data_IF_033739307637
#
_entry.id   IF_033739307637
#
_cell.length_a   1.000
_cell.length_b   1.000
_cell.length_c   1.000
_cell.angle_alpha   90.00
_cell.angle_beta   90.00
_cell.angle_gamma   90.00
#
_symmetry.space_group_name_H-M   'P 1'
#
loop_
_entity.id
_entity.type
_entity.pdbx_description
1 polymer ?
#
# COMPACT_ATOMS: atom_id res chain seq x y z
N UNK A 1 42.04 52.89 91.46
CA UNK A 1 40.98 52.85 90.91
C UNK A 1 41.12 51.80 88.94
N UNK A 2 42.39 51.80 88.75
CA UNK A 2 42.83 51.20 87.55
C UNK A 2 42.85 49.64 87.56
N UNK A 3 42.63 49.10 88.63
CA UNK A 3 43.15 47.49 88.70
C UNK A 3 41.85 46.67 88.24
N UNK A 4 40.60 47.74 88.29
CA UNK A 4 39.57 46.80 88.21
C UNK A 4 38.73 46.79 86.70
N UNK A 5 39.63 47.92 85.96
CA UNK A 5 39.38 48.03 84.87
C UNK A 5 40.29 46.96 84.14
N UNK A 6 41.46 46.54 84.18
CA UNK A 6 41.82 45.62 83.18
C UNK A 6 41.66 44.62 83.73
N UNK A 7 41.28 43.72 84.78
CA UNK A 7 40.37 42.88 85.43
C UNK A 7 39.16 42.49 84.14
N UNK A 8 38.65 43.21 84.18
CA UNK A 8 37.21 43.35 83.20
C UNK A 8 38.03 42.72 81.62
N UNK A 9 38.41 43.22 81.31
CA UNK A 9 39.34 42.94 79.94
C UNK A 9 39.81 41.69 79.55
N UNK A 10 40.60 41.42 80.97
CA UNK A 10 41.15 40.13 80.88
C UNK A 10 40.13 38.66 81.32
N UNK A 11 38.64 38.81 81.48
CA UNK A 11 38.02 37.91 81.61
C UNK A 11 36.96 37.12 80.60
N UNK A 12 37.55 38.04 79.65
CA UNK A 12 36.49 37.73 78.33
C UNK A 12 37.45 36.73 77.26
N UNK A 13 36.49 35.24 77.49
CA UNK A 13 37.05 34.09 76.86
C UNK A 13 37.00 34.52 74.98
N UNK A 14 38.23 34.73 74.38
CA UNK A 14 37.66 35.17 73.34
C UNK A 14 38.32 33.98 72.46
N UNK A 15 39.42 32.80 73.02
CA UNK A 15 39.44 31.67 72.41
C UNK A 15 37.77 30.80 72.08
N UNK A 16 37.11 30.98 72.41
CA UNK A 16 35.77 30.46 71.97
C UNK A 16 35.15 31.41 70.63
N UNK A 17 35.28 32.40 70.05
CA UNK A 17 35.02 32.63 69.24
C UNK A 17 35.55 32.13 67.62
N UNK A 18 34.57 31.66 67.17
CA UNK A 18 35.27 31.33 65.99
C UNK A 18 34.13 32.40 64.20
N UNK A 19 33.82 33.41 64.73
CA UNK A 19 33.76 34.67 63.87
C UNK A 19 35.02 35.08 62.82
N UNK A 20 35.20 34.69 61.61
CA UNK A 20 36.03 35.29 60.91
C UNK A 20 35.33 36.56 59.70
N UNK A 21 36.40 37.65 59.39
CA UNK A 21 35.53 38.79 58.59
C UNK A 21 34.47 37.74 57.64
N UNK A 22 35.24 37.00 56.77
CA UNK A 22 34.22 36.12 55.55
C UNK A 22 33.15 35.55 56.06
N UNK A 23 32.74 35.19 57.62
CA UNK A 23 31.48 34.93 57.96
C UNK A 23 30.74 36.12 58.50
N UNK A 24 30.69 37.68 58.39
CA UNK A 24 29.91 38.62 59.19
C UNK A 24 29.58 39.08 57.98
N UNK A 25 28.76 39.78 57.81
CA UNK A 25 27.93 40.29 56.32
C UNK A 25 28.71 42.13 56.54
N UNK A 26 29.30 42.18 55.19
CA UNK A 26 29.92 43.52 54.90
C UNK A 26 29.76 44.58 55.71
N UNK A 27 30.50 45.31 56.35
CA UNK A 27 30.27 46.58 56.91
C UNK A 27 29.84 46.43 58.40
N UNK A 28 29.46 45.29 58.77
CA UNK A 28 29.19 45.04 59.92
C UNK A 28 30.77 44.70 60.90
N UNK A 29 30.69 45.09 62.04
CA UNK A 29 31.17 45.20 63.12
C UNK A 29 31.06 43.81 64.06
N UNK A 30 32.14 43.39 64.65
CA UNK A 30 32.39 41.81 65.50
C UNK A 30 33.25 41.59 65.92
N UNK A 31 33.47 40.97 66.93
CA UNK A 31 35.10 40.77 68.07
C UNK A 31 35.26 39.08 67.69
N UNK A 32 36.65 39.55 67.26
CA UNK A 32 37.26 37.96 66.88
C UNK A 32 38.10 37.79 68.14
N UNK A 33 38.60 36.26 67.60
CA UNK A 33 39.72 35.44 68.96
C UNK A 33 40.65 36.01 68.84
N UNK A 34 40.68 37.31 68.22
CA UNK A 34 42.40 37.94 68.86
C UNK A 34 41.53 39.53 69.60
N UNK A 35 40.42 39.00 70.32
CA UNK A 35 39.51 40.36 70.78
C UNK A 35 39.54 41.70 70.60
N UNK A 36 39.55 41.77 68.88
CA UNK A 36 39.61 42.68 68.52
C UNK A 36 38.83 42.97 67.51
N UNK A 37 38.28 44.25 67.34
CA UNK A 37 37.22 44.81 66.98
C UNK A 37 37.30 44.73 65.13
N UNK A 38 36.96 43.52 64.51
CA UNK A 38 37.11 43.06 63.23
C UNK A 38 35.76 43.38 62.62
N UNK A 39 36.05 44.20 60.93
CA UNK A 39 34.88 44.66 60.08
C UNK A 39 34.83 43.10 58.98
N UNK A 40 33.17 42.70 59.11
CA UNK A 40 32.80 41.36 58.30
C UNK A 40 32.84 42.11 56.45
N UNK A 41 33.26 41.34 55.71
CA UNK A 41 33.26 41.32 54.41
C UNK A 41 32.67 40.32 53.37
N UNK A 42 31.83 39.68 54.21
CA UNK A 42 30.73 38.63 53.54
C UNK A 42 30.01 39.50 52.20
N UNK A 43 29.52 39.30 51.36
CA UNK A 43 28.72 40.52 50.35
C UNK A 43 27.44 39.89 50.58
N UNK A 44 26.75 41.08 51.02
CA UNK A 44 25.00 40.79 50.37
C UNK A 44 24.64 40.44 48.42
N UNK A 45 24.30 39.57 49.04
CA UNK A 45 23.56 39.26 47.67
C UNK A 45 22.31 38.96 47.15
N UNK A 46 21.35 39.43 48.21
CA UNK A 46 19.76 39.95 48.08
C UNK A 46 19.10 39.31 47.61
N UNK A 47 17.90 39.23 46.87
CA UNK A 47 17.42 38.08 46.57
C UNK A 47 17.60 38.25 44.94
N UNK A 48 17.59 37.19 44.07
CA UNK A 48 18.55 37.39 42.63
C UNK A 48 17.26 36.62 41.99
N UNK A 49 17.39 36.55 40.77
CA UNK A 49 16.40 36.07 39.75
C UNK A 49 17.78 35.46 38.78
N UNK A 50 17.53 34.19 38.57
CA UNK A 50 18.54 33.52 37.34
C UNK A 50 17.48 32.93 36.55
N UNK A 51 17.92 32.75 35.59
CA UNK A 51 17.31 32.28 34.37
C UNK A 51 18.20 30.94 33.75
N UNK A 52 17.47 29.90 33.73
CA UNK A 52 18.37 28.73 33.36
C UNK A 52 18.25 28.23 32.26
N UNK A 53 19.21 28.19 31.15
CA UNK A 53 19.15 27.70 29.77
C UNK A 53 19.01 26.18 30.00
N UNK A 54 18.22 25.51 28.97
CA UNK A 54 17.54 23.77 28.97
C UNK A 54 18.90 23.13 29.57
N UNK A 55 19.19 22.19 30.56
CA UNK A 55 19.92 21.56 30.68
C UNK A 55 21.43 22.56 31.16
N UNK A 56 21.14 23.63 31.08
CA UNK A 56 22.02 24.35 32.17
C UNK A 56 22.58 24.18 33.70
N UNK A 57 23.10 25.21 34.11
CA UNK A 57 23.79 25.52 35.26
C UNK A 57 24.02 26.63 35.38
N UNK A 58 23.78 27.02 37.05
CA UNK A 58 24.36 28.74 37.56
C UNK A 58 25.00 28.48 38.37
N UNK A 59 26.32 29.29 38.52
CA UNK A 59 26.96 29.56 39.93
C UNK A 59 25.78 30.29 40.68
N UNK A 60 26.37 29.72 42.22
CA UNK A 60 25.65 30.65 43.46
C UNK A 60 26.77 30.94 43.97
N UNK A 61 27.50 32.33 43.89
CA UNK A 61 29.04 32.80 44.87
C UNK A 61 28.55 32.99 46.02
N UNK A 62 29.56 32.51 47.20
CA UNK A 62 29.57 32.86 48.28
C UNK A 62 28.62 34.82 48.75
N UNK A 63 28.39 34.31 50.42
CA UNK A 63 27.58 35.72 50.39
C UNK A 63 26.38 35.07 51.53
N UNK A 64 25.79 36.89 51.87
CA UNK A 64 24.40 36.22 52.57
C UNK A 64 23.21 36.34 51.09
N UNK A 65 22.97 35.81 51.25
CA UNK A 65 21.37 35.74 50.38
C UNK A 65 20.05 35.93 51.31
N UNK A 66 18.83 36.91 50.88
CA UNK A 66 17.88 37.27 51.76
C UNK A 66 16.64 36.74 50.74
N UNK A 67 16.52 35.46 49.79
CA UNK A 67 15.70 34.71 49.18
C UNK A 67 15.97 34.40 47.86
N UNK A 68 15.25 34.61 46.43
CA UNK A 68 15.35 34.97 45.19
C UNK A 68 14.53 33.91 44.70
N UNK A 69 15.06 33.85 43.62
CA UNK A 69 13.30 32.77 41.75
C UNK A 69 14.79 32.26 41.06
N UNK A 70 15.02 31.06 40.78
CA UNK A 70 15.46 30.39 39.99
C UNK A 70 13.76 29.98 38.74
N UNK A 71 14.10 30.54 37.26
CA UNK A 71 13.30 29.92 36.64
C UNK A 71 14.03 29.84 35.24
N UNK A 72 13.08 28.36 34.70
CA UNK A 72 13.79 27.91 33.14
C UNK A 72 12.54 27.62 32.42
N UNK A 73 12.68 28.40 31.20
CA UNK A 73 11.55 28.01 30.94
C UNK A 73 11.93 27.56 29.26
N UNK A 74 11.16 25.94 29.52
CA UNK A 74 11.03 24.97 28.38
C UNK A 74 10.00 25.09 27.05
N UNK A 75 10.04 25.43 26.39
CA UNK A 75 9.15 25.62 25.05
C UNK A 75 8.25 24.37 25.35
N UNK A 76 7.02 24.39 25.68
CA UNK A 76 6.19 23.13 25.54
C UNK A 76 5.44 22.73 23.78
N UNK A 77 5.50 21.25 23.53
CA UNK A 77 4.79 21.06 22.56
C UNK A 77 3.83 20.10 22.62
N UNK A 78 2.73 20.31 22.47
CA UNK A 78 1.74 19.65 22.36
C UNK A 78 1.48 18.43 21.50
N UNK A 79 0.15 17.90 20.72
CA UNK A 79 0.32 16.69 19.76
C UNK A 79 0.85 17.12 19.21
N UNK A 80 1.53 15.98 18.41
CA UNK A 80 1.64 15.71 16.50
C UNK A 80 1.43 15.01 15.81
N UNK A 81 0.86 15.23 15.06
CA UNK A 81 0.61 14.29 13.69
C UNK A 81 1.40 14.50 12.61
N UNK A 82 1.53 12.66 12.49
CA UNK A 82 2.77 12.54 11.24
C UNK A 82 2.37 11.12 10.22
N UNK A 83 2.29 11.50 9.26
CA UNK A 83 1.98 10.41 8.10
C UNK A 83 2.77 9.48 7.42
N UNK A 84 2.79 8.21 7.91
CA UNK A 84 3.99 7.59 6.50
C UNK A 84 3.87 7.95 5.50
N UNK A 85 5.05 8.35 4.63
CA UNK A 85 5.51 8.69 3.60
C UNK A 85 6.74 7.91 3.00
N UNK A 86 6.82 8.25 1.54
CA UNK A 86 8.28 7.21 0.99
C UNK A 86 9.78 8.06 1.41
N UNK A 87 9.49 9.03 2.63
CA UNK A 87 10.99 9.77 2.86
C UNK A 87 10.99 9.95 4.15
N UNK A 88 12.21 9.92 4.40
CA UNK A 88 12.34 10.58 5.74
C UNK A 88 11.43 11.24 6.49
N UNK A 89 10.56 11.58 7.59
CA UNK A 89 10.20 12.84 8.22
C UNK A 89 11.06 12.55 9.96
N UNK A 90 11.28 13.58 10.09
CA UNK A 90 11.63 14.16 11.52
C UNK A 90 10.36 14.95 12.05
N UNK A 91 10.43 14.46 13.85
CA UNK A 91 9.71 14.89 14.56
C UNK A 91 10.32 16.07 15.48
N UNK A 92 10.22 17.46 15.41
CA UNK A 92 10.72 18.33 15.75
C UNK A 92 11.11 18.61 17.28
N UNK A 93 11.32 17.56 18.32
CA UNK A 93 11.64 17.45 19.59
C UNK A 93 13.18 18.07 20.18
N UNK A 94 13.54 18.86 19.37
CA UNK A 94 14.80 19.42 19.96
C UNK A 94 14.52 20.62 20.74
N UNK A 95 14.55 20.49 22.14
CA UNK A 95 14.74 21.71 23.00
C UNK A 95 13.37 21.60 23.03
N UNK A 96 12.46 21.19 22.99
CA UNK A 96 11.13 21.11 23.50
C UNK A 96 10.73 20.41 24.51
N UNK A 97 9.93 20.87 25.23
CA UNK A 97 9.11 19.02 26.02
C UNK A 97 7.82 19.05 25.57
N UNK A 98 7.92 17.56 25.15
CA UNK A 98 6.54 17.39 24.71
C UNK A 98 5.74 16.64 25.71
N UNK A 99 4.73 17.30 25.94
CA UNK A 99 3.42 16.88 26.55
C UNK A 99 2.81 15.75 26.32
N UNK A 100 2.58 16.48 24.65
CA UNK A 100 1.18 15.18 23.44
C UNK A 100 1.54 14.03 23.41
N UNK A 101 0.62 13.56 22.93
CA UNK A 101 0.49 12.16 21.78
C UNK A 101 1.43 12.70 20.11
N UNK A 102 2.23 11.27 20.27
CA UNK A 102 2.66 11.65 18.55
C UNK A 102 1.72 10.37 18.25
N UNK A 103 0.65 11.31 16.77
CA UNK A 103 -0.30 10.38 16.44
C UNK A 103 0.07 9.79 15.16
N UNK A 104 0.22 8.81 15.04
CA UNK A 104 0.35 8.49 13.45
C UNK A 104 -0.56 7.54 12.69
N UNK A 105 -1.59 7.82 12.07
CA UNK A 105 -3.09 7.88 11.47
C UNK A 105 -2.63 6.50 10.78
N UNK A 106 -4.03 5.10 10.79
CA UNK A 106 -4.19 4.72 10.16
C UNK A 106 -4.44 4.85 8.95
N UNK A 107 -3.43 4.09 7.58
CA UNK A 107 -3.62 4.77 6.23
C UNK A 107 -4.80 3.50 5.71
N UNK A 108 -6.11 3.95 6.02
CA UNK A 108 -7.14 3.33 5.26
C UNK A 108 -7.30 1.97 4.08
N UNK A 109 -6.07 2.86 3.18
CA UNK A 109 -5.86 2.13 2.14
C UNK A 109 -4.64 0.94 1.85
N UNK A 110 -4.44 0.79 3.25
CA UNK A 110 -3.01 -0.04 3.45
C UNK A 110 -3.97 -1.78 4.22
N UNK A 111 -4.39 -2.26 3.01
CA UNK A 111 -4.72 -3.43 2.90
C UNK A 111 -4.14 -4.58 1.86
N UNK A 112 -4.74 -5.75 2.33
CA UNK A 112 -3.88 -7.12 1.56
C UNK A 112 -4.74 -6.39 -0.24
N UNK A 113 -5.62 -5.90 -0.23
CA UNK A 113 -6.02 -5.95 -1.64
C UNK A 113 -5.45 -4.79 -2.42
N UNK A 114 -5.08 -4.25 -1.82
CA UNK A 114 -4.13 -3.05 -2.76
C UNK A 114 -2.76 -3.55 -2.72
N UNK A 115 -2.30 -4.29 -2.08
CA UNK A 115 -0.66 -5.07 -1.68
C UNK A 115 -0.73 -6.26 -2.77
N UNK A 116 0.22 -5.77 -3.79
CA UNK A 116 0.93 -7.17 -4.49
C UNK A 116 0.47 -8.29 -3.69
N UNK A 117 0.40 -9.00 -5.13
CA UNK A 117 0.58 -10.60 -4.40
C UNK A 117 1.74 -11.42 -3.68
N UNK A 118 1.40 -11.64 -2.56
CA UNK A 118 2.40 -12.49 -1.29
C UNK A 118 3.46 -11.12 -1.13
N UNK A 119 3.34 -10.15 -0.97
CA UNK A 119 4.05 -9.64 -0.63
C UNK A 119 3.50 -8.41 0.79
N UNK A 120 4.73 -8.02 1.66
CA UNK A 120 3.77 -7.51 2.78
C UNK A 120 4.28 -5.74 2.88
N UNK A 121 3.83 -4.95 4.02
CA UNK A 121 3.69 -3.51 3.26
C UNK A 121 3.50 -2.63 4.67
N UNK A 122 4.29 -2.59 5.29
CA UNK A 122 3.88 -1.89 6.87
C UNK A 122 3.26 -2.44 7.95
N UNK A 123 3.25 -4.39 7.94
CA UNK A 123 3.35 -5.17 8.31
C UNK A 123 1.98 -5.83 8.01
N UNK A 124 1.55 -5.43 7.10
CA UNK A 124 -0.15 -5.70 6.34
C UNK A 124 -0.02 -6.40 5.34
N UNK A 125 -0.46 -8.18 5.20
CA UNK A 125 -0.08 -8.78 4.18
C UNK A 125 -0.63 -10.23 4.51
N UNK A 126 -0.81 -11.37 3.95
CA UNK A 126 0.01 -10.95 2.40
C UNK A 126 -1.00 -10.21 1.33
N UNK A 127 -0.45 -9.49 0.55
CA UNK A 127 -1.12 -9.19 -0.60
C UNK A 127 -2.08 -9.83 -0.86
N UNK A 128 -3.06 -9.36 -1.46
CA UNK A 128 -3.93 -9.83 -2.48
C UNK A 128 -3.96 -9.57 -3.81
N UNK A 129 -3.62 -8.60 -4.46
CA UNK A 129 -3.28 -7.61 -5.45
C UNK A 129 -2.68 -8.43 -6.72
N UNK A 130 -3.19 -9.06 -7.84
CA UNK A 130 -2.32 -9.65 -8.86
C UNK A 130 -2.25 -8.54 -10.08
N UNK A 131 -2.64 -7.22 -9.99
CA UNK A 131 -2.28 -6.44 -10.89
C UNK A 131 -2.75 -6.32 -11.94
N UNK A 132 -3.62 -7.23 -12.50
CA UNK A 132 -4.29 -6.80 -14.05
C UNK A 132 -5.35 -6.27 -14.61
N UNK A 133 -4.27 -5.03 -14.73
CA UNK A 133 -5.42 -3.58 -15.84
C UNK A 133 -5.49 -3.77 -16.89
N UNK A 134 -6.56 -3.37 -17.63
CA UNK A 134 -6.25 -3.59 -19.18
C UNK A 134 -7.21 -2.27 -19.28
N UNK A 135 -5.95 -1.57 -20.07
CA UNK A 135 -6.42 0.32 -20.19
C UNK A 135 -6.52 0.48 -22.09
N UNK A 136 -5.79 -1.00 -22.36
CA UNK A 136 -5.96 -1.19 -23.87
C UNK A 136 -6.92 -1.40 -24.59
N UNK A 137 -7.62 -0.80 -25.37
CA UNK A 137 -9.03 -1.21 -26.07
C UNK A 137 -8.89 -2.30 -27.03
N UNK A 138 -7.50 -2.80 -27.69
CA UNK A 138 -7.49 -3.77 -28.23
C UNK A 138 -7.37 -5.16 -27.67
N UNK A 139 -7.08 -5.25 -25.96
CA UNK A 139 -7.42 -6.44 -25.69
C UNK A 139 -8.74 -5.98 -24.73
N UNK A 140 -9.34 -7.27 -25.23
CA UNK A 140 -10.76 -7.41 -24.79
C UNK A 140 -10.78 -8.42 -23.19
N UNK A 141 -9.98 -9.10 -23.27
CA UNK A 141 -9.96 -9.83 -21.82
C UNK A 141 -8.27 -10.10 -21.88
N UNK A 142 -8.02 -9.73 -20.05
CA UNK A 142 -7.13 -10.31 -19.67
C UNK A 142 -6.84 -10.45 -18.46
N UNK A 143 -6.32 -12.12 -18.03
CA UNK A 143 -6.52 -12.74 -16.57
C UNK A 143 -7.25 -12.16 -15.30
N UNK A 144 -9.08 -11.86 -15.86
CA UNK A 144 -9.97 -11.71 -14.93
C UNK A 144 -10.29 -10.19 -15.26
N UNK A 145 -9.70 -9.52 -16.15
CA UNK A 145 -10.04 -8.07 -16.13
C UNK A 145 -10.70 -7.91 -17.69
N UNK A 146 -11.36 -6.88 -17.65
CA UNK A 146 -12.12 -7.25 -19.18
C UNK A 146 -11.60 -5.80 -19.70
N UNK A 147 -11.32 -5.46 -21.20
CA UNK A 147 -10.87 -4.39 -21.64
C UNK A 147 -11.95 -2.86 -21.46
N UNK A 148 -11.35 -1.69 -21.85
CA UNK A 148 -12.27 -0.78 -21.42
C UNK A 148 -14.03 -0.98 -21.83
N UNK A 149 -15.12 -0.78 -20.63
CA UNK A 149 -16.35 -1.17 -21.17
C UNK A 149 -16.55 -2.41 -21.64
N UNK A 150 -16.17 -3.46 -21.75
CA UNK A 150 -16.42 -4.76 -22.15
C UNK A 150 -16.48 -5.98 -20.81
N UNK A 151 -17.46 -6.59 -21.44
CA UNK A 151 -18.25 -7.93 -20.52
C UNK A 151 -18.42 -8.87 -21.54
N UNK A 152 -18.98 -10.11 -20.70
CA UNK A 152 -19.06 -11.04 -21.81
C UNK A 152 -20.59 -11.36 -21.61
N UNK A 153 -21.37 -12.35 -21.89
CA UNK A 153 -22.49 -13.15 -22.20
C UNK A 153 -22.07 -14.51 -22.82
N UNK A 154 -23.05 -15.21 -22.00
CA UNK A 154 -23.48 -16.86 -23.49
C UNK A 154 -24.26 -16.65 -24.26
N UNK A 155 -24.14 -17.31 -24.91
CA UNK A 155 -25.59 -17.35 -26.10
C UNK A 155 -26.13 -18.49 -25.82
N UNK A 156 -26.14 -19.37 -24.88
CA UNK A 156 -27.20 -20.22 -23.98
C UNK A 156 -27.81 -19.61 -22.77
N UNK A 157 -29.18 -19.30 -23.10
CA UNK A 157 -30.03 -18.71 -21.73
C UNK A 157 -29.82 -19.36 -20.68
N UNK A 158 -30.16 -20.68 -20.81
CA UNK A 158 -29.74 -21.78 -19.69
C UNK A 158 -28.67 -21.90 -18.79
N UNK A 159 -27.27 -21.69 -19.37
CA UNK A 159 -26.42 -21.67 -18.33
C UNK A 159 -25.55 -20.62 -18.44
N UNK A 160 -24.73 -20.06 -17.57
CA UNK A 160 -24.04 -19.17 -17.08
C UNK A 160 -22.49 -19.49 -16.96
N UNK A 161 -21.58 -18.73 -17.85
CA UNK A 161 -20.33 -19.01 -17.69
C UNK A 161 -20.00 -19.25 -16.32
N UNK A 162 -19.36 -20.17 -15.76
CA UNK A 162 -19.02 -20.44 -14.67
C UNK A 162 -17.28 -19.39 -14.62
N UNK A 163 -17.61 -18.87 -13.97
CA UNK A 163 -16.05 -17.79 -14.28
C UNK A 163 -15.07 -18.79 -12.79
N UNK A 164 -14.02 -19.17 -13.40
CA UNK A 164 -13.23 -19.97 -12.11
C UNK A 164 -12.84 -18.89 -11.04
N UNK A 165 -12.81 -18.12 -10.07
CA UNK A 165 -12.77 -17.45 -9.54
C UNK A 165 -10.79 -17.51 -8.88
N UNK A 166 -10.29 -18.70 -9.18
CA UNK A 166 -9.17 -19.17 -8.86
C UNK A 166 -8.11 -18.82 -9.69
N UNK A 167 -8.28 -19.16 -11.18
CA UNK A 167 -7.42 -18.36 -12.35
C UNK A 167 -7.78 -17.42 -12.61
N UNK A 168 -9.23 -16.87 -12.51
CA UNK A 168 -9.70 -15.41 -12.92
C UNK A 168 -9.38 -16.00 -14.68
N UNK A 169 -9.84 -16.77 -15.26
CA UNK A 169 -10.12 -17.75 -16.35
C UNK A 169 -11.71 -17.29 -16.81
N UNK A 170 -12.08 -17.07 -18.25
CA UNK A 170 -13.54 -17.37 -18.57
C UNK A 170 -13.26 -19.03 -19.34
N UNK A 171 -13.77 -19.73 -18.44
CA UNK A 171 -13.83 -21.27 -18.09
C UNK A 171 -15.33 -21.84 -18.13
N UNK A 172 -15.28 -22.64 -19.22
CA UNK A 172 -16.53 -23.50 -20.18
C UNK A 172 -16.25 -24.79 -19.41
N UNK A 173 -17.07 -25.37 -19.16
CA UNK A 173 -17.03 -26.85 -18.53
C UNK A 173 -18.60 -27.71 -18.88
N UNK A 174 -18.96 -28.68 -19.80
CA UNK A 174 -20.28 -29.25 -19.71
C UNK A 174 -19.70 -30.62 -20.40
N UNK A 175 -21.02 -31.02 -19.97
CA UNK A 175 -20.84 -32.77 -20.18
C UNK A 175 -21.19 -32.91 -22.14
N UNK A 176 -22.39 -32.52 -22.55
CA UNK A 176 -22.10 -31.98 -24.16
C UNK A 176 -22.82 -30.34 -23.90
N UNK A 177 -21.75 -29.38 -24.99
CA UNK A 177 -21.97 -27.52 -24.78
C UNK A 177 -22.05 -27.35 -26.21
N UNK A 178 -22.54 -26.67 -26.76
CA UNK A 178 -22.45 -25.74 -27.95
C UNK A 178 -22.65 -24.09 -27.23
N UNK A 179 -21.80 -23.47 -27.38
CA UNK A 179 -22.20 -21.74 -26.82
C UNK A 179 -21.17 -21.23 -27.03
N UNK A 180 -21.65 -19.82 -27.59
CA UNK A 180 -20.49 -18.75 -27.81
C UNK A 180 -20.10 -17.64 -26.72
N UNK A 181 -19.27 -17.59 -26.17
CA UNK A 181 -18.50 -16.64 -25.27
C UNK A 181 -18.54 -15.18 -26.24
N UNK A 182 -19.70 -14.06 -25.79
CA UNK A 182 -20.23 -13.40 -26.75
C UNK A 182 -19.40 -12.14 -25.98
N UNK A 183 -18.24 -11.41 -26.23
CA UNK A 183 -17.91 -9.68 -26.13
C UNK A 183 -19.30 -8.55 -26.46
N UNK A 184 -19.39 -8.21 -25.45
CA UNK A 184 -20.41 -6.96 -25.43
C UNK A 184 -20.69 -5.93 -26.03
N UNK A 185 -18.94 -5.26 -26.54
CA UNK A 185 -19.41 -4.31 -27.33
C UNK A 185 -18.16 -4.66 -28.40
N UNK A 186 -18.75 -3.74 -29.50
CA UNK A 186 -17.48 -3.97 -30.73
C UNK A 186 -16.45 -3.14 -30.41
N UNK A 187 -15.17 -3.38 -31.03
CA UNK A 187 -13.93 -3.26 -31.43
C UNK A 187 -13.41 -2.85 -32.82
N UNK A 188 -12.68 -1.62 -33.04
CA UNK A 188 -12.56 -1.18 -34.18
C UNK A 188 -11.37 -1.74 -34.34
N UNK A 189 -11.35 -2.39 -35.33
CA UNK A 189 -9.71 -3.31 -35.68
C UNK A 189 -8.90 -3.19 -36.99
N UNK A 190 -9.09 -1.87 -37.33
CA UNK A 190 -8.44 -0.98 -38.59
C UNK A 190 -7.06 -1.07 -38.17
N UNK A 191 -6.11 -1.07 -39.02
CA UNK A 191 -4.83 -1.32 -39.08
C UNK A 191 -3.80 -2.39 -37.75
N UNK A 192 -4.84 -3.64 -37.32
CA UNK A 192 -4.48 -4.63 -36.55
C UNK A 192 -4.25 -5.72 -38.00
N UNK A 193 -3.45 -6.62 -37.15
CA UNK A 193 -2.80 -7.69 -38.08
C UNK A 193 -3.39 -9.61 -37.69
N UNK A 194 -3.08 -9.03 -36.08
CA UNK A 194 -3.61 -10.29 -35.63
C UNK A 194 -4.37 -10.14 -34.26
N UNK A 195 -5.46 -11.54 -34.39
CA UNK A 195 -6.36 -11.81 -33.35
C UNK A 195 -5.92 -12.87 -32.42
N UNK A 196 -4.87 -12.68 -31.30
CA UNK A 196 -4.50 -13.57 -30.58
C UNK A 196 -5.12 -13.85 -29.31
N UNK A 197 -5.53 -15.34 -29.41
CA UNK A 197 -6.33 -16.11 -27.81
C UNK A 197 -5.11 -17.10 -26.91
N UNK A 198 -4.96 -16.69 -25.76
CA UNK A 198 -4.45 -17.42 -24.71
C UNK A 198 -5.57 -18.45 -24.41
N UNK A 199 -5.52 -19.76 -24.32
CA UNK A 199 -6.40 -20.84 -24.27
C UNK A 199 -5.73 -22.18 -23.37
N UNK A 200 -6.47 -22.58 -22.62
CA UNK A 200 -6.15 -23.83 -21.90
C UNK A 200 -7.29 -24.86 -22.43
N UNK A 201 -7.18 -26.13 -22.51
CA UNK A 201 -8.31 -27.33 -22.82
C UNK A 201 -7.90 -28.52 -22.40
N UNK A 202 -8.71 -29.36 -21.75
CA UNK A 202 -8.69 -30.68 -21.27
C UNK A 202 -9.28 -31.40 -21.90
N UNK A 203 -8.70 -32.83 -22.36
CA UNK A 203 -9.50 -33.73 -22.86
C UNK A 203 -8.98 -35.15 -21.99
N UNK A 204 -9.97 -35.73 -21.26
CA UNK A 204 -10.18 -36.96 -20.59
C UNK A 204 -9.62 -38.28 -20.99
N UNK A 205 -9.19 -38.12 -22.22
CA UNK A 205 -8.96 -39.67 -22.61
C UNK A 205 -7.79 -39.26 -24.19
N UNK A 206 -7.08 -40.18 -24.77
CA UNK A 206 -6.69 -40.02 -26.43
C UNK A 206 -7.46 -39.88 -27.47
N UNK A 207 -8.94 -41.13 -26.83
CA UNK A 207 -9.90 -41.03 -27.80
C UNK A 207 -10.51 -39.57 -27.92
N UNK A 208 -10.75 -38.93 -26.92
CA UNK A 208 -11.51 -37.53 -26.67
C UNK A 208 -10.16 -37.00 -27.29
N UNK A 209 -9.21 -37.13 -27.22
CA UNK A 209 -8.43 -36.20 -28.03
C UNK A 209 -8.52 -36.76 -29.39
N UNK A 210 -8.95 -37.28 -29.73
CA UNK A 210 -9.07 -38.14 -31.20
C UNK A 210 -10.43 -37.65 -32.14
N UNK A 211 -11.69 -38.13 -31.13
CA UNK A 211 -12.66 -37.55 -31.66
C UNK A 211 -13.62 -36.65 -30.73
N UNK A 212 -14.35 -36.05 -30.99
CA UNK A 212 -15.57 -34.97 -30.18
C UNK A 212 -14.49 -34.08 -29.46
N UNK A 213 -12.96 -33.75 -29.54
CA UNK A 213 -12.28 -32.63 -29.38
C UNK A 213 -12.94 -31.73 -28.73
N UNK A 214 -12.48 -30.81 -27.73
CA UNK A 214 -13.26 -30.27 -27.63
C UNK A 214 -12.53 -28.76 -28.09
N UNK A 215 -13.55 -27.63 -28.97
CA UNK A 215 -12.62 -26.92 -29.50
C UNK A 215 -13.14 -25.52 -29.51
N UNK A 216 -12.43 -24.69 -29.25
CA UNK A 216 -12.89 -22.77 -29.62
C UNK A 216 -12.65 -22.55 -30.61
N UNK A 217 -13.46 -21.28 -31.27
CA UNK A 217 -12.86 -20.72 -32.89
C UNK A 217 -13.47 -19.11 -32.46
N UNK A 218 -12.94 -18.26 -32.88
CA UNK A 218 -13.36 -16.67 -33.02
C UNK A 218 -14.04 -16.56 -33.94
N UNK A 219 -15.19 -15.77 -33.94
CA UNK A 219 -15.85 -15.12 -35.28
C UNK A 219 -15.83 -13.79 -34.45
N UNK A 220 -15.72 -12.90 -36.25
CA UNK A 220 -15.82 -11.67 -35.90
C UNK A 220 -17.32 -11.52 -37.36
N UNK A 221 -17.85 -10.75 -36.37
CA UNK A 221 -19.48 -10.01 -36.89
C UNK A 221 -19.38 -8.64 -36.82
N UNK A 222 -19.53 -8.30 -38.02
CA UNK A 222 -20.17 -6.86 -37.79
C UNK A 222 -21.55 -6.17 -37.63
N UNK A 223 -22.48 -7.14 -36.83
CA UNK A 223 -23.51 -7.03 -36.09
C UNK A 223 -23.22 -7.67 -34.39
N UNK A 224 -24.16 -7.26 -33.55
CA UNK A 224 -24.24 -7.82 -32.25
C UNK A 224 -24.70 -9.08 -32.30
N UNK A 225 -23.98 -10.23 -32.29
CA UNK A 225 -24.52 -11.12 -32.10
C UNK A 225 -25.59 -11.96 -31.09
N UNK A 226 -25.84 -11.29 -30.22
CA UNK A 226 -26.86 -11.12 -29.35
C UNK A 226 -28.18 -10.94 -29.65
N UNK A 227 -28.23 -10.54 -30.90
CA UNK A 227 -29.88 -9.62 -32.04
C UNK A 227 -29.96 -11.22 -32.75
N UNK A 228 -29.47 -12.10 -32.26
CA UNK A 228 -29.17 -13.58 -33.25
C UNK A 228 -29.47 -14.74 -32.37
N UNK A 229 -30.28 -15.59 -33.08
CA UNK A 229 -30.62 -17.02 -32.18
C UNK A 229 -28.97 -17.65 -32.88
N UNK A 230 -28.24 -18.47 -31.86
CA UNK A 230 -27.20 -19.04 -31.57
C UNK A 230 -26.49 -20.00 -32.85
N UNK A 231 -27.81 -20.54 -33.03
CA UNK A 231 -27.41 -21.26 -34.71
C UNK A 231 -27.02 -20.26 -35.69
N UNK A 232 -27.89 -19.20 -36.10
CA UNK A 232 -27.61 -18.10 -37.01
C UNK A 232 -26.08 -17.31 -37.07
N UNK A 233 -25.95 -17.40 -35.79
CA UNK A 233 -24.23 -16.30 -35.63
C UNK A 233 -23.58 -17.57 -35.90
N UNK A 234 -23.50 -18.95 -36.22
CA UNK A 234 -22.29 -19.71 -36.75
C UNK A 234 -22.62 -19.82 -38.06
N UNK A 235 -23.74 -19.26 -38.75
CA UNK A 235 -24.03 -19.55 -40.20
C UNK A 235 -23.98 -17.80 -41.26
N UNK A 236 -24.07 -17.02 -40.67
CA UNK A 236 -24.50 -15.96 -41.59
C UNK A 236 -23.56 -15.16 -41.21
N UNK A 237 -22.43 -14.70 -40.38
CA UNK A 237 -21.48 -13.78 -41.31
C UNK A 237 -20.02 -14.32 -40.50
N UNK A 238 -19.39 -15.14 -40.81
CA UNK A 238 -17.89 -15.42 -40.44
C UNK A 238 -17.22 -14.85 -41.70
N UNK A 239 -16.34 -14.12 -41.23
CA UNK A 239 -15.22 -13.64 -42.00
C UNK A 239 -14.10 -14.73 -42.36
N UNK A 240 -14.36 -16.29 -41.64
CA UNK A 240 -13.87 -17.52 -42.29
C UNK A 240 -14.57 -18.47 -42.42
N UNK A 241 -14.81 -18.82 -43.81
CA UNK A 241 -15.60 -20.20 -44.14
C UNK A 241 -15.62 -20.95 -43.03
N UNK A 242 -17.46 -21.80 -42.85
CA UNK A 242 -17.36 -22.57 -42.09
C UNK A 242 -17.92 -23.66 -43.50
N UNK A 243 -17.76 -25.33 -42.87
CA UNK A 243 -17.98 -26.55 -43.56
C UNK A 243 -18.95 -26.62 -43.96
N UNK A 244 -19.52 -27.68 -44.72
CA UNK A 244 -20.89 -27.79 -45.13
C UNK A 244 -21.84 -28.26 -43.97
N UNK A 245 -21.26 -28.58 -42.58
CA UNK A 245 -22.27 -29.01 -41.60
C UNK A 245 -21.87 -27.68 -40.35
N UNK A 246 -21.56 -26.36 -41.25
CA UNK A 246 -21.34 -25.57 -40.36
C UNK A 246 -20.67 -25.52 -38.97
N UNK A 247 -19.59 -26.05 -39.26
CA UNK A 247 -18.48 -26.11 -38.46
C UNK A 247 -16.99 -25.39 -38.79
N UNK A 248 -16.19 -24.28 -38.14
CA UNK A 248 -15.29 -23.73 -38.59
C UNK A 248 -14.08 -24.58 -38.69
N UNK A 249 -13.27 -24.02 -40.33
CA UNK A 249 -12.30 -25.02 -40.66
C UNK A 249 -11.27 -25.33 -39.62
N UNK A 250 -10.82 -26.70 -39.59
CA UNK A 250 -9.61 -27.20 -38.18
C UNK A 250 -8.84 -26.60 -37.82
N UNK A 251 -8.18 -25.45 -38.76
CA UNK A 251 -7.20 -24.67 -38.82
C UNK A 251 -7.53 -23.48 -37.93
N UNK A 252 -8.99 -23.07 -37.98
CA UNK A 252 -9.60 -21.91 -37.20
C UNK A 252 -9.41 -22.73 -35.63
N UNK A 253 -9.31 -23.42 -35.16
CA UNK A 253 -9.82 -24.29 -34.02
C UNK A 253 -8.65 -24.03 -32.98
N UNK A 254 -8.99 -23.50 -31.92
CA UNK A 254 -7.79 -23.90 -30.70
C UNK A 254 -9.00 -25.11 -29.95
N UNK A 255 -7.80 -26.11 -29.37
CA UNK A 255 -8.13 -27.30 -29.55
C UNK A 255 -7.34 -28.08 -28.54
N UNK A 256 -7.48 -29.22 -27.95
CA UNK A 256 -7.09 -30.60 -27.25
C UNK A 256 -6.62 -30.89 -28.39
N UNK A 257 -5.13 -31.14 -28.09
CA UNK A 257 -4.25 -32.13 -29.56
C UNK A 257 -3.88 -33.46 -28.26
N UNK A 258 -4.00 -33.48 -26.93
CA UNK A 258 -3.40 -34.99 -26.46
C UNK A 258 -4.13 -35.05 -25.58
N UNK A 259 -4.40 -36.35 -24.49
CA UNK A 259 -5.28 -36.30 -23.25
C UNK A 259 -4.40 -35.68 -21.88
N UNK A 260 -4.89 -34.87 -21.51
CA UNK A 260 -4.87 -34.27 -20.12
C UNK A 260 -4.98 -32.73 -20.64
N UNK A 261 -4.15 -31.53 -19.83
CA UNK A 261 -4.30 -30.18 -20.07
C UNK A 261 -3.30 -29.91 -21.12
N UNK A 262 -3.93 -28.91 -21.79
CA UNK A 262 -3.27 -28.55 -23.15
C UNK A 262 -3.38 -27.11 -23.08
N UNK A 263 -1.85 -26.13 -22.66
CA UNK A 263 -2.12 -24.85 -23.04
C UNK A 263 -1.54 -24.72 -24.54
N UNK A 264 -1.83 -23.35 -24.92
CA UNK A 264 -1.97 -22.92 -26.25
C UNK A 264 -1.90 -21.76 -26.61
N UNK A 265 -1.74 -20.60 -27.42
CA UNK A 265 -2.20 -19.86 -28.40
C UNK A 265 -2.20 -20.08 -29.43
N UNK A 266 -3.69 -19.39 -29.86
CA UNK A 266 -4.37 -19.25 -31.34
C UNK A 266 -4.18 -17.73 -31.74
N UNK A 267 -3.40 -17.83 -33.05
CA UNK A 267 -3.87 -16.42 -33.62
C UNK A 267 -3.89 -17.01 -35.11
N UNK A 268 -5.16 -15.40 -35.50
CA UNK A 268 -5.74 -15.60 -36.96
C UNK A 268 -5.49 -14.20 -37.67
N UNK A 269 -5.28 -14.03 -38.65
CA UNK A 269 -4.99 -13.10 -39.42
C UNK A 269 -6.21 -12.50 -39.44
N UNK A 270 -6.12 -10.91 -39.12
CA UNK A 270 -7.05 -9.92 -39.17
C UNK A 270 -6.75 -8.71 -40.31
N UNK A 271 -5.48 -8.62 -40.66
CA UNK A 271 -5.05 -7.37 -41.32
C UNK A 271 -6.01 -7.11 -42.39
N UNK A 272 -6.73 -7.57 -42.91
CA UNK A 272 -7.68 -7.19 -44.36
C UNK A 272 -8.78 -6.52 -43.51
N UNK A 273 -8.91 -6.81 -42.15
CA UNK A 273 -10.26 -6.04 -41.56
C UNK A 273 -10.31 -4.70 -40.92
N UNK A 274 -10.79 -3.83 -42.04
CA UNK A 274 -10.50 -2.54 -41.63
C UNK A 274 -11.81 -2.04 -41.05
N UNK A 275 -12.88 -1.93 -39.47
CA UNK A 275 -13.94 -1.33 -39.24
C UNK A 275 -13.91 -1.58 -37.58
N UNK A 276 -15.14 -1.83 -37.32
CA UNK A 276 -15.73 -2.40 -36.13
C UNK A 276 -16.03 -3.93 -36.70
N UNK A 277 -16.06 -4.76 -35.51
CA UNK A 277 -16.71 -5.64 -35.40
C UNK A 277 -16.49 -5.93 -34.15
N UNK A 278 -17.70 -7.00 -33.99
CA UNK A 278 -17.47 -7.60 -32.60
C UNK A 278 -17.42 -9.40 -32.33
N UNK A 279 -16.89 -9.50 -31.47
CA UNK A 279 -15.98 -10.90 -30.84
C UNK A 279 -16.94 -11.63 -30.48
N UNK A 280 -17.21 -13.20 -30.86
CA UNK A 280 -17.29 -14.10 -29.95
C UNK A 280 -16.30 -15.47 -30.22
N UNK A 281 -16.38 -16.20 -29.04
CA UNK A 281 -15.67 -17.70 -29.39
C UNK A 281 -16.74 -18.66 -28.81
N UNK A 282 -16.53 -18.97 -30.15
CA UNK A 282 -17.82 -20.18 -30.31
C UNK A 282 -16.60 -21.36 -29.89
N UNK A 283 -17.24 -22.06 -28.70
CA UNK A 283 -17.14 -22.96 -28.04
C UNK A 283 -18.21 -24.76 -28.08
N UNK A 284 -17.26 -25.89 -28.78
CA UNK A 284 -17.92 -27.29 -28.50
C UNK A 284 -17.25 -28.30 -27.96
N UNK A 285 -17.86 -28.79 -27.46
CA UNK A 285 -17.30 -29.90 -26.41
C UNK A 285 -18.52 -31.22 -26.37
N UNK A 286 -17.92 -31.82 -27.25
CA UNK A 286 -18.89 -33.20 -27.52
C UNK A 286 -18.78 -34.66 -26.66
N UNK A 287 -17.70 -34.20 -25.61
CA UNK A 287 -17.82 -35.39 -24.46
C UNK A 287 -17.39 -34.75 -23.11
N UNK A 288 -17.95 -35.99 -22.02
CA UNK A 288 -17.70 -35.47 -20.62
C UNK A 288 -16.88 -35.29 -20.22
N UNK A 289 -17.28 -34.35 -19.21
CA UNK A 289 -15.48 -33.98 -18.46
C UNK A 289 -14.21 -33.29 -19.47
N UNK A 290 -14.78 -32.81 -20.47
CA UNK A 290 -13.93 -31.73 -21.23
C UNK A 290 -14.06 -30.03 -20.22
N UNK A 291 -13.05 -29.47 -20.85
CA UNK A 291 -13.32 -27.90 -20.30
C UNK A 291 -12.27 -27.06 -21.19
N UNK A 292 -12.34 -25.93 -21.62
CA UNK A 292 -12.05 -24.85 -21.73
C UNK A 292 -12.02 -24.08 -21.31
N UNK A 293 -10.31 -23.29 -21.38
CA UNK A 293 -10.17 -21.72 -20.19
C UNK A 293 -9.59 -20.77 -21.19
N UNK A 294 -9.62 -19.40 -21.58
CA UNK A 294 -9.70 -18.58 -21.75
C UNK A 294 -9.03 -17.68 -21.06
N UNK A 295 -7.23 -17.65 -21.20
CA UNK A 295 -6.42 -16.70 -20.18
C UNK A 295 -6.59 -15.31 -20.69
N UNK A 296 -6.36 -14.96 -22.22
CA UNK A 296 -6.37 -13.49 -22.83
C UNK A 296 -7.24 -13.41 -23.86
N UNK A 297 -7.58 -12.28 -24.67
CA UNK A 297 -8.03 -12.05 -25.67
C UNK A 297 -7.90 -10.74 -26.02
N UNK A 298 -6.63 -10.80 -27.37
CA UNK A 298 -6.13 -9.47 -27.67
C UNK A 298 -6.33 -9.39 -29.70
N UNK A 299 -6.07 -8.17 -29.70
CA UNK A 299 -5.44 -7.52 -30.89
C UNK A 299 -4.49 -7.22 -31.43
N UNK A 300 -3.57 -7.60 -32.40
CA UNK A 300 -1.63 -6.91 -32.38
C UNK A 300 -1.60 -6.29 -33.85
#
# INVERSE_FOLDING_TARGET
>A
MDGLLDMVVQSADFDALTATPEMVLEKKKFIGPDGAISVGTMPDRGSPTISLPLNGTASIPAGKYSGGKVTQNIPAMGDYTIYPTSKEQQIPTKGVYMGGNIIVPKLSNLVPENIKEGEYVGGVGPGTWKGFVVNDPYTLYYRGTFGPGQSVVLSNEDKTPNFTYEDRDLWMQYSILWAAIIFNLPVNITGKNLMKIGYTCYAPSANAAAYGQPYGAPMLTTYDPREKSASDIAHDNLLFQVNDYGEPPVKMRFRAREAGENHGEFSVDVSTISRDVYVSLYTYMGIKNTWIKIRWVKFE
#
